data_IF_511556394542
#
_entry.id   IF_511556394542
#
_cell.length_a   1.000
_cell.length_b   1.000
_cell.length_c   1.000
_cell.angle_alpha   90.00
_cell.angle_beta   90.00
_cell.angle_gamma   90.00
#
_symmetry.space_group_name_H-M   'P 1'
#
loop_
_entity.id
_entity.type
_entity.pdbx_description
1 polymer ?
#
# COMPACT_ATOMS: atom_id res chain seq x y z
N UNK A 1 31.13 -10.79 -12.40
CA UNK A 1 29.70 -11.26 -11.32
C UNK A 1 28.30 -11.25 -12.40
N UNK A 2 28.11 -12.05 -13.13
CA UNK A 2 26.81 -12.07 -13.72
C UNK A 2 25.72 -13.35 -13.33
N UNK A 3 24.70 -13.44 -12.63
CA UNK A 3 24.20 -14.39 -12.73
C UNK A 3 22.74 -13.71 -12.78
N UNK A 4 21.86 -13.71 -14.18
CA UNK A 4 20.41 -13.89 -14.64
C UNK A 4 19.37 -13.19 -13.74
N UNK A 5 19.80 -11.95 -14.00
CA UNK A 5 19.25 -10.80 -13.90
C UNK A 5 17.58 -11.35 -14.85
N UNK A 6 17.28 -11.76 -15.80
CA UNK A 6 16.86 -12.30 -16.95
C UNK A 6 15.73 -13.89 -16.89
N UNK A 7 16.66 -14.62 -15.83
CA UNK A 7 15.71 -16.15 -14.99
C UNK A 7 14.87 -15.38 -14.51
N UNK A 8 15.23 -14.29 -13.54
CA UNK A 8 14.50 -13.58 -12.48
C UNK A 8 13.46 -12.87 -13.11
N UNK A 9 13.44 -12.55 -14.10
CA UNK A 9 12.83 -11.43 -15.04
C UNK A 9 11.73 -12.28 -15.57
N UNK A 10 12.22 -13.43 -16.27
CA UNK A 10 11.37 -14.29 -16.71
C UNK A 10 10.72 -15.12 -16.03
N UNK A 11 10.84 -15.43 -14.75
CA UNK A 11 9.86 -16.53 -13.91
C UNK A 11 9.37 -15.15 -12.88
N UNK A 12 9.79 -14.11 -12.46
CA UNK A 12 8.64 -12.97 -12.58
C UNK A 12 7.75 -12.97 -13.51
N UNK A 13 7.83 -12.70 -14.59
CA UNK A 13 6.57 -12.52 -15.61
C UNK A 13 6.18 -13.55 -15.71
N UNK A 14 6.32 -15.01 -15.36
CA UNK A 14 5.54 -15.84 -15.73
C UNK A 14 4.40 -15.74 -14.25
N UNK A 15 5.44 -16.05 -12.76
CA UNK A 15 4.77 -15.85 -11.86
C UNK A 15 3.48 -14.77 -11.60
N UNK A 16 3.77 -13.72 -11.90
CA UNK A 16 3.46 -12.05 -12.35
C UNK A 16 2.23 -12.43 -12.92
N UNK A 17 2.08 -13.19 -14.47
CA UNK A 17 0.96 -13.78 -15.09
C UNK A 17 0.19 -14.81 -14.76
N UNK A 18 0.23 -15.87 -13.89
CA UNK A 18 0.04 -16.47 -12.96
C UNK A 18 -1.16 -15.70 -11.91
N UNK A 19 -0.49 -15.16 -11.16
CA UNK A 19 -0.58 -14.62 -9.82
C UNK A 19 -1.77 -12.94 -10.88
N UNK A 20 -1.38 -12.61 -11.66
CA UNK A 20 -2.52 -11.85 -12.72
C UNK A 20 -3.48 -11.93 -13.17
N UNK A 21 -3.22 -13.52 -13.68
CA UNK A 21 -4.58 -14.24 -14.20
C UNK A 21 -5.68 -14.69 -12.66
N UNK A 22 -4.93 -15.13 -11.56
CA UNK A 22 -5.97 -14.93 -10.67
C UNK A 22 -6.38 -13.85 -10.06
N UNK A 23 -5.66 -12.20 -10.04
CA UNK A 23 -5.66 -11.55 -9.64
C UNK A 23 -7.13 -10.64 -10.59
N UNK A 24 -7.17 -11.37 -12.00
CA UNK A 24 -8.07 -10.60 -12.61
C UNK A 24 -9.18 -10.59 -12.14
N UNK A 25 -9.29 -12.25 -11.42
CA UNK A 25 -11.16 -12.49 -10.77
C UNK A 25 -11.75 -11.24 -9.36
N UNK A 26 -10.80 -10.69 -9.06
CA UNK A 26 -10.77 -9.47 -8.28
C UNK A 26 -10.51 -8.11 -9.50
N UNK A 27 -11.48 -7.52 -9.92
CA UNK A 27 -11.54 -6.94 -11.08
C UNK A 27 -11.21 -5.66 -10.35
N UNK A 28 -11.29 -5.05 -9.35
CA UNK A 28 -11.47 -3.60 -8.73
C UNK A 28 -9.70 -3.70 -8.53
N UNK A 29 -8.71 -4.45 -8.08
CA UNK A 29 -7.62 -4.38 -7.11
C UNK A 29 -6.30 -4.29 -8.15
N UNK A 30 -6.82 -5.26 -9.22
CA UNK A 30 -5.64 -5.38 -10.58
C UNK A 30 -5.89 -4.08 -11.30
N UNK A 31 -7.12 -3.23 -11.60
CA UNK A 31 -7.19 -2.13 -12.16
C UNK A 31 -6.68 -1.28 -11.01
N UNK A 32 -6.52 -1.24 -10.16
CA UNK A 32 -6.51 0.00 -9.12
C UNK A 32 -4.79 0.11 -9.44
N UNK A 33 -4.33 -2.01 -9.31
CA UNK A 33 -2.37 -1.49 -9.22
C UNK A 33 -2.25 -1.32 -10.52
N UNK A 34 -2.66 -1.00 -12.06
CA UNK A 34 -3.07 -0.52 -13.24
C UNK A 34 -3.07 0.58 -13.85
N UNK A 35 -4.21 1.39 -12.85
CA UNK A 35 -4.35 2.48 -12.76
C UNK A 35 -3.45 3.36 -11.60
N UNK A 36 -3.02 3.51 -10.86
CA UNK A 36 -1.82 3.50 -10.02
C UNK A 36 -0.48 3.57 -10.82
N UNK A 37 -0.03 2.32 -11.39
CA UNK A 37 1.27 2.22 -12.31
C UNK A 37 1.33 3.16 -13.75
N UNK A 38 -0.11 3.03 -14.48
CA UNK A 38 -0.30 3.87 -15.62
C UNK A 38 -0.54 5.83 -14.88
N UNK A 39 -1.28 5.95 -13.77
CA UNK A 39 -1.12 7.14 -12.89
C UNK A 39 0.29 7.78 -13.17
N UNK A 40 1.00 7.04 -11.92
CA UNK A 40 2.63 7.31 -12.21
C UNK A 40 3.14 7.45 -13.33
N UNK A 41 3.28 6.55 -14.30
CA UNK A 41 3.37 7.06 -15.40
C UNK A 41 2.75 7.86 -16.59
N UNK A 42 1.23 7.98 -16.31
CA UNK A 42 0.81 9.12 -17.29
C UNK A 42 1.40 10.33 -16.09
N UNK A 43 1.80 10.57 -15.04
CA UNK A 43 1.63 11.60 -14.29
C UNK A 43 3.17 12.12 -14.20
N UNK A 44 4.41 10.69 -15.08
CA UNK A 44 5.74 10.87 -15.07
C UNK A 44 5.62 11.43 -16.63
N UNK A 45 4.83 11.12 -17.21
CA UNK A 45 4.43 11.31 -19.02
C UNK A 45 3.74 13.08 -18.86
N UNK A 46 3.27 13.63 -18.44
CA UNK A 46 2.44 14.76 -18.04
C UNK A 46 3.51 15.44 -17.45
N UNK A 47 4.28 15.13 -16.75
CA UNK A 47 5.04 16.05 -15.94
C UNK A 47 6.43 16.30 -16.75
N UNK A 48 6.85 15.70 -17.42
CA UNK A 48 7.48 16.33 -18.44
C UNK A 48 6.69 16.92 -19.32
N UNK A 49 5.72 17.41 -19.34
CA UNK A 49 4.94 18.40 -19.75
C UNK A 49 4.19 19.39 -18.82
N UNK A 50 4.85 19.70 -17.54
CA UNK A 50 4.27 20.41 -16.39
C UNK A 50 2.78 21.39 -16.52
N UNK A 51 2.70 21.40 -15.23
CA UNK A 51 1.98 21.95 -14.34
C UNK A 51 1.63 21.74 -12.92
N UNK A 52 2.90 21.75 -12.41
CA UNK A 52 2.33 21.84 -10.87
C UNK A 52 1.24 22.91 -10.06
N UNK A 53 1.45 22.77 -9.24
CA UNK A 53 0.49 23.99 -7.87
C UNK A 53 0.93 25.37 -7.85
N UNK A 54 0.09 26.30 -7.91
CA UNK A 54 0.37 27.68 -7.98
C UNK A 54 1.65 28.29 -7.42
N UNK A 55 1.42 27.89 -5.98
CA UNK A 55 2.37 27.53 -5.24
C UNK A 55 4.04 27.08 -5.22
N UNK A 56 4.13 25.94 -5.86
CA UNK A 56 5.30 25.17 -6.55
C UNK A 56 5.60 26.03 -7.61
N UNK A 57 5.06 26.53 -8.66
CA UNK A 57 5.14 26.79 -9.58
C UNK A 57 5.86 28.42 -9.26
N UNK A 58 5.29 28.94 -8.20
CA UNK A 58 5.47 29.98 -8.29
C UNK A 58 6.84 30.65 -7.12
N UNK A 59 7.57 29.53 -6.79
CA UNK A 59 8.96 29.32 -5.93
C UNK A 59 9.60 29.22 -7.33
N UNK A 60 9.27 28.21 -8.24
CA UNK A 60 10.15 27.79 -9.39
C UNK A 60 10.10 29.18 -10.46
N UNK A 61 9.26 30.30 -10.53
CA UNK A 61 8.93 30.74 -11.06
C UNK A 61 10.18 32.16 -10.78
N UNK A 62 9.68 32.37 -8.56
CA UNK A 62 10.89 33.84 -8.36
C UNK A 62 11.70 33.22 -8.77
N UNK A 63 12.54 32.20 -8.25
CA UNK A 63 13.39 31.67 -8.85
C UNK A 63 14.20 31.90 -10.17
N UNK A 64 13.45 31.63 -10.99
CA UNK A 64 13.08 31.91 -12.39
C UNK A 64 13.66 33.17 -12.68
N UNK A 65 13.22 33.99 -11.94
CA UNK A 65 13.18 35.57 -12.09
C UNK A 65 13.95 36.53 -11.36
N UNK A 66 14.40 35.47 -10.39
CA UNK A 66 16.09 35.94 -9.87
C UNK A 66 17.09 35.36 -10.54
N UNK A 67 16.92 34.09 -11.06
CA UNK A 67 17.41 33.89 -12.53
C UNK A 67 18.16 34.58 -13.66
N UNK A 68 16.65 35.61 -14.06
CA UNK A 68 17.26 36.54 -15.27
C UNK A 68 17.22 37.81 -15.01
N UNK A 69 18.04 37.83 -14.01
CA UNK A 69 18.67 39.00 -13.11
C UNK A 69 20.65 38.63 -14.00
N UNK A 70 20.81 39.77 -15.10
CA UNK A 70 21.86 39.34 -15.73
C UNK A 70 23.35 39.40 -14.68
N UNK A 71 22.91 39.97 -13.70
CA UNK A 71 24.27 40.62 -12.55
C UNK A 71 24.58 38.99 -11.53
N UNK A 72 23.52 38.10 -12.05
CA UNK A 72 24.05 36.72 -10.92
C UNK A 72 23.45 35.25 -11.41
N UNK A 73 23.96 35.20 -12.42
CA UNK A 73 23.96 33.79 -13.53
C UNK A 73 24.55 32.48 -12.64
N UNK A 74 24.23 31.77 -11.92
CA UNK A 74 25.08 31.10 -11.25
C UNK A 74 25.64 30.23 -12.20
N UNK A 75 27.06 29.45 -11.70
CA UNK A 75 27.34 28.80 -12.87
C UNK A 75 26.40 27.41 -13.34
N UNK A 76 26.74 27.14 -14.69
CA UNK A 76 26.07 25.79 -14.96
C UNK A 76 26.50 24.44 -14.28
N UNK A 77 27.45 24.80 -13.05
CA UNK A 77 27.17 23.22 -12.94
C UNK A 77 26.70 23.20 -11.11
N UNK A 78 26.37 24.25 -11.34
CA UNK A 78 25.61 24.87 -9.85
C UNK A 78 23.91 24.51 -10.12
N UNK A 79 23.35 24.68 -11.69
CA UNK A 79 22.11 24.21 -12.21
C UNK A 79 21.95 22.74 -12.62
N UNK A 80 22.91 21.82 -12.98
CA UNK A 80 23.19 20.58 -12.73
C UNK A 80 22.85 20.13 -11.71
N UNK A 81 23.50 20.00 -10.45
CA UNK A 81 23.34 19.90 -9.27
C UNK A 81 21.87 20.02 -8.63
N UNK A 82 21.47 20.99 -9.71
CA UNK A 82 19.61 21.46 -8.74
C UNK A 82 19.10 20.74 -9.25
N UNK A 83 18.71 20.41 -10.54
CA UNK A 83 18.63 19.29 -11.46
C UNK A 83 17.91 18.10 -10.95
N UNK A 84 19.28 17.78 -10.68
CA UNK A 84 19.60 16.12 -9.32
C UNK A 84 19.17 16.13 -8.28
N UNK A 85 19.40 17.09 -7.69
CA UNK A 85 18.45 17.12 -6.55
C UNK A 85 16.83 16.91 -6.88
N UNK A 86 16.35 17.96 -7.66
CA UNK A 86 15.31 18.12 -7.80
C UNK A 86 14.30 16.78 -8.32
N UNK A 87 15.23 16.15 -9.44
CA UNK A 87 14.79 14.81 -9.30
C UNK A 87 14.77 13.65 -8.63
N UNK A 88 16.07 13.94 -7.70
CA UNK A 88 15.81 12.71 -6.21
C UNK A 88 14.41 12.96 -5.59
N UNK A 89 14.62 14.43 -5.45
CA UNK A 89 13.34 14.66 -4.33
C UNK A 89 11.72 14.46 -5.02
N UNK A 90 11.48 14.77 -6.17
CA UNK A 90 10.58 13.69 -7.15
C UNK A 90 10.36 12.46 -7.34
N UNK A 91 11.16 11.51 -7.67
CA UNK A 91 11.44 10.54 -7.34
C UNK A 91 10.95 9.92 -6.21
N UNK A 92 11.47 10.50 -5.35
CA UNK A 92 11.34 9.93 -3.65
C UNK A 92 9.51 9.95 -3.32
N UNK A 93 9.03 11.17 -3.44
CA UNK A 93 7.93 11.07 -3.59
C UNK A 93 7.03 9.88 -4.21
N UNK A 94 7.44 10.08 -5.37
CA UNK A 94 6.52 8.65 -6.24
C UNK A 94 6.52 7.57 -5.59
N UNK A 95 7.82 7.01 -5.21
CA UNK A 95 8.43 6.11 -4.30
C UNK A 95 6.69 6.05 -2.94
N UNK A 96 7.06 6.96 -2.13
CA UNK A 96 6.16 7.03 -1.10
C UNK A 96 4.94 7.11 -1.65
N UNK A 97 4.25 7.93 -2.20
CA UNK A 97 2.54 7.60 -3.04
C UNK A 97 2.44 6.12 -3.14
N UNK A 98 3.78 5.67 -3.91
CA UNK A 98 3.65 4.11 -4.08
C UNK A 98 3.37 3.47 -3.21
N UNK A 99 4.27 3.62 -2.22
CA UNK A 99 4.30 2.92 -0.73
C UNK A 99 2.93 2.80 -0.01
N UNK A 100 2.48 4.56 0.17
CA UNK A 100 1.06 4.32 0.57
C UNK A 100 -0.31 3.64 -0.07
N UNK A 101 0.31 3.80 -1.94
CA UNK A 101 -1.17 3.04 -2.01
C UNK A 101 -0.97 1.18 -2.09
N UNK A 102 0.38 0.73 -2.19
CA UNK A 102 0.27 -0.54 -1.41
C UNK A 102 -0.50 -1.24 0.01
N UNK A 103 -0.27 0.23 0.74
CA UNK A 103 -1.39 -0.33 2.14
C UNK A 103 -2.37 -0.21 1.74
N UNK A 104 -2.54 0.91 1.25
CA UNK A 104 -4.80 1.10 0.52
C UNK A 104 -4.82 -0.55 0.06
N UNK A 105 -3.93 -1.17 -0.98
CA UNK A 105 -4.21 -2.33 -1.92
C UNK A 105 -4.41 -3.56 -1.01
N UNK A 106 -3.89 -3.58 0.31
CA UNK A 106 -4.07 -4.43 1.30
C UNK A 106 -5.42 -4.44 2.36
N UNK A 107 -5.99 -3.19 2.65
CA UNK A 107 -6.63 -2.50 3.06
C UNK A 107 -7.89 -2.76 2.56
N UNK A 108 -8.03 -2.89 1.04
CA UNK A 108 -8.89 -2.77 0.29
C UNK A 108 -9.34 -4.22 -0.42
N UNK A 109 -7.78 -4.83 0.03
CA UNK A 109 -8.18 -6.66 -0.58
C UNK A 109 -8.81 -7.57 0.71
N UNK A 110 -8.31 -6.70 1.87
CA UNK A 110 -8.87 -7.28 3.33
C UNK A 110 -10.63 -7.33 3.42
N UNK A 111 -10.66 -6.19 3.55
CA UNK A 111 -12.47 -5.54 3.22
C UNK A 111 -12.91 -6.63 1.79
N UNK A 112 -12.66 -6.61 0.78
CA UNK A 112 -13.16 -7.64 -0.17
C UNK A 112 -13.41 -8.68 0.08
N UNK A 113 -12.08 -9.24 0.58
CA UNK A 113 -12.35 -10.59 0.94
C UNK A 113 -13.16 -10.81 2.28
N UNK A 114 -13.55 -10.04 3.51
CA UNK A 114 -14.24 -10.32 4.39
C UNK A 114 -15.38 -10.02 4.20
N UNK A 115 -15.86 -9.23 2.80
CA UNK A 115 -17.27 -9.36 2.30
C UNK A 115 -17.52 -9.85 1.64
N UNK A 116 -16.49 -10.85 0.08
CA UNK A 116 -17.19 -12.09 -0.12
C UNK A 116 -17.34 -12.88 1.06
N UNK A 117 -16.83 -13.35 1.76
CA UNK A 117 -17.06 -14.37 2.93
C UNK A 117 -18.22 -13.90 3.54
N UNK A 118 -18.42 -12.87 4.01
CA UNK A 118 -19.73 -13.04 4.42
C UNK A 118 -21.55 -12.66 3.39
N UNK A 119 -20.88 -12.96 2.37
CA UNK A 119 -22.23 -13.09 1.26
C UNK A 119 -21.64 -14.66 1.30
N UNK A 120 -21.03 -15.48 1.19
CA UNK A 120 -20.85 -16.64 1.39
C UNK A 120 -21.08 -17.45 2.05
N UNK A 121 -20.54 -17.37 3.27
CA UNK A 121 -20.74 -17.86 4.51
C UNK A 121 -21.22 -17.44 5.67
N UNK A 122 -22.48 -17.13 5.29
CA UNK A 122 -24.00 -16.44 6.60
C UNK A 122 -23.37 -16.63 7.77
N UNK A 123 -22.70 -18.17 8.16
CA UNK A 123 -22.45 -18.37 9.81
C UNK A 123 -21.82 -17.78 10.41
N UNK A 124 -20.80 -17.57 9.36
CA UNK A 124 -19.71 -16.56 10.56
C UNK A 124 -19.83 -15.14 11.19
N UNK A 125 -21.69 -14.60 10.89
CA UNK A 125 -21.85 -13.66 11.65
C UNK A 125 -22.77 -14.59 13.14
N UNK A 126 -22.76 -15.70 13.24
CA UNK A 126 -22.60 -16.15 14.48
C UNK A 126 -22.29 -16.48 15.14
N UNK A 127 -20.23 -16.45 14.90
CA UNK A 127 -19.20 -16.32 15.81
C UNK A 127 -18.97 -15.17 16.98
N UNK A 128 -18.39 -15.71 18.02
CA UNK A 128 -17.99 -14.84 19.52
C UNK A 128 -17.97 -13.75 18.86
N UNK A 129 -16.67 -13.39 17.85
CA UNK A 129 -16.23 -12.78 17.04
C UNK A 129 -17.48 -11.37 17.20
N UNK A 130 -17.77 -11.50 15.96
CA UNK A 130 -18.89 -10.88 15.30
C UNK A 130 -19.71 -9.98 16.47
N UNK A 131 -20.13 -10.75 17.88
CA UNK A 131 -20.80 -10.07 18.48
C UNK A 131 -20.23 -9.34 19.58
N UNK A 132 -19.10 -8.86 18.92
CA UNK A 132 -18.30 -7.91 19.96
C UNK A 132 -18.62 -6.37 18.87
N UNK A 133 -19.01 -6.96 17.77
CA UNK A 133 -19.50 -5.57 16.56
C UNK A 133 -20.61 -4.42 17.14
N UNK A 134 -20.32 -3.51 16.86
CA UNK A 134 -21.30 -2.39 17.67
C UNK A 134 -21.92 -2.14 16.23
N UNK A 135 -23.59 -1.98 16.07
CA UNK A 135 -23.82 -1.41 14.73
C UNK A 135 -25.36 -1.08 15.40
N UNK A 136 -25.81 0.21 15.03
CA UNK A 136 -27.31 0.94 15.13
C UNK A 136 -27.76 -0.40 14.27
N UNK A 137 -28.81 -0.96 14.76
CA UNK A 137 -29.90 -1.88 14.44
C UNK A 137 -30.76 -0.90 13.34
N UNK A 138 -31.36 0.18 14.00
CA UNK A 138 -32.31 1.28 12.85
C UNK A 138 -31.78 1.47 11.32
N UNK A 139 -30.13 1.79 11.59
CA UNK A 139 -29.49 2.06 10.49
C UNK A 139 -29.49 0.26 9.71
N UNK A 140 -28.91 -0.23 10.35
CA UNK A 140 -28.65 -1.66 9.34
C UNK A 140 -30.20 -2.25 9.07
N UNK A 141 -30.94 -2.13 9.59
CA UNK A 141 -32.51 -2.99 9.48
C UNK A 141 -32.65 -1.97 8.26
N UNK A 142 -32.14 -0.57 7.42
CA UNK A 142 -33.24 0.19 6.69
C UNK A 142 -32.21 -0.12 5.28
N UNK A 143 -30.84 -1.01 5.43
CA UNK A 143 -30.02 -1.21 4.50
C UNK A 143 -30.62 -2.18 3.62
N UNK A 144 -30.20 -2.58 2.79
CA UNK A 144 -30.01 -3.60 1.51
C UNK A 144 -29.00 -4.72 2.25
N UNK A 145 -29.10 -6.40 1.48
CA UNK A 145 -28.34 -7.30 2.41
C UNK A 145 -26.94 -6.81 1.70
N UNK A 146 -26.39 -6.28 0.64
CA UNK A 146 -25.22 -5.93 0.01
C UNK A 146 -24.69 -4.93 0.97
N UNK A 147 -25.36 -3.95 1.28
CA UNK A 147 -24.90 -2.53 2.09
C UNK A 147 -25.03 -3.06 3.40
N UNK A 148 -25.30 -3.82 3.95
CA UNK A 148 -25.44 -4.73 5.15
C UNK A 148 -24.16 -5.31 5.36
N UNK A 149 -23.27 -5.90 4.03
CA UNK A 149 -22.57 -6.55 4.27
C UNK A 149 -21.55 -5.40 4.66
N UNK A 150 -20.79 -4.99 3.24
CA UNK A 150 -20.18 -3.63 3.03
C UNK A 150 -20.27 -2.84 3.90
N UNK A 151 -21.30 -2.33 5.00
CA UNK A 151 -21.07 -1.67 6.05
C UNK A 151 -20.36 -2.39 7.15
N UNK A 152 -20.62 -4.11 7.07
CA UNK A 152 -19.80 -4.42 8.23
C UNK A 152 -18.36 -4.82 7.93
N UNK A 153 -17.82 -4.71 6.63
CA UNK A 153 -16.45 -5.02 6.19
C UNK A 153 -15.74 -3.66 6.87
N UNK A 154 -16.94 -2.70 6.40
CA UNK A 154 -15.78 -1.67 6.38
C UNK A 154 -16.12 -1.26 8.23
N UNK A 155 -16.80 -1.44 8.93
CA UNK A 155 -16.67 -1.16 10.24
C UNK A 155 -15.80 -2.28 11.44
N UNK A 156 -15.41 -3.64 10.26
CA UNK A 156 -14.27 -4.26 10.78
C UNK A 156 -12.69 -3.91 10.47
N UNK A 157 -12.35 -3.39 8.88
CA UNK A 157 -11.58 -2.98 8.82
C UNK A 157 -11.00 -1.58 9.33
N UNK A 158 -11.74 -0.37 10.03
CA UNK A 158 -12.04 0.57 10.41
C UNK A 158 -11.90 0.34 12.33
N UNK A 159 -12.19 -0.88 12.41
CA UNK A 159 -11.74 -1.30 13.73
C UNK A 159 -11.04 -0.70 14.96
N UNK A 160 -11.16 0.09 16.03
CA UNK A 160 -10.01 1.22 16.54
C UNK A 160 -8.95 0.18 17.10
N UNK A 161 -9.39 -0.56 18.23
CA UNK A 161 -8.52 -1.77 18.40
C UNK A 161 -8.21 -2.55 17.47
N UNK A 162 -8.32 -2.96 16.58
CA UNK A 162 -7.25 -3.68 15.71
C UNK A 162 -6.05 -2.22 15.01
N UNK A 163 -6.55 -0.86 15.11
CA UNK A 163 -5.23 0.08 15.09
C UNK A 163 -4.16 -0.32 15.64
N UNK A 164 -3.72 -0.76 17.16
CA UNK A 164 -2.79 -0.73 17.66
C UNK A 164 -1.92 -2.08 17.15
N UNK A 165 -2.19 -2.53 16.53
CA UNK A 165 -1.45 -3.77 16.18
C UNK A 165 -0.58 -3.38 15.28
N UNK A 166 0.70 -3.97 14.72
CA UNK A 166 1.53 -3.83 13.97
C UNK A 166 1.44 -4.48 12.61
N UNK A 167 1.97 -4.42 11.14
CA UNK A 167 2.41 -5.02 10.05
C UNK A 167 0.93 -5.80 10.15
N UNK A 168 1.02 -7.28 9.78
CA UNK A 168 0.13 -8.13 9.19
C UNK A 168 -0.82 -8.12 10.40
N UNK A 169 -0.57 -7.93 12.04
CA UNK A 169 -1.39 -8.46 13.09
C UNK A 169 -2.62 -7.71 12.95
N UNK A 170 -2.50 -7.00 12.23
CA UNK A 170 -3.49 -5.90 12.24
C UNK A 170 -4.93 -6.05 10.99
N UNK A 171 -3.88 -6.85 10.28
CA UNK A 171 -5.05 -7.33 9.16
C UNK A 171 -5.50 -8.68 9.47
N UNK A 172 -4.79 -9.42 10.71
CA UNK A 172 -4.71 -11.06 11.13
C UNK A 172 -6.03 -10.57 12.45
N UNK A 173 -5.81 -9.50 12.73
CA UNK A 173 -7.14 -8.80 14.04
C UNK A 173 -8.50 -8.92 12.85
N UNK A 174 -8.52 -8.83 11.78
CA UNK A 174 -9.28 -8.16 11.41
C UNK A 174 -9.72 -9.77 10.33
N UNK A 175 -9.18 -10.67 10.41
CA UNK A 175 -9.30 -11.38 9.30
C UNK A 175 -9.86 -12.59 10.23
N UNK A 176 -9.46 -12.15 12.07
CA UNK A 176 -9.85 -13.34 12.87
C UNK A 176 -11.48 -13.51 12.95
N UNK A 177 -12.19 -12.08 12.84
CA UNK A 177 -13.93 -12.43 12.86
C UNK A 177 -14.92 -13.03 11.61
N UNK A 178 -13.35 -13.22 10.25
CA UNK A 178 -14.02 -14.82 9.29
C UNK A 178 -13.95 -15.36 9.13
N UNK A 179 -12.90 -15.84 10.34
CA UNK A 179 -12.09 -17.52 10.57
C UNK A 179 -10.38 -17.76 9.72
N UNK A 180 -10.21 -16.66 8.97
CA UNK A 180 -8.84 -16.67 8.29
C UNK A 180 -7.45 -15.80 8.93
N UNK A 181 -7.91 -15.37 10.38
CA UNK A 181 -6.63 -15.56 11.04
C UNK A 181 -5.82 -16.95 11.06
N UNK A 182 -4.11 -16.28 10.97
CA UNK A 182 -3.46 -17.36 10.87
C UNK A 182 -2.29 -16.77 11.41
N UNK A 183 -1.38 -17.81 11.57
CA UNK A 183 0.42 -17.44 11.89
C UNK A 183 0.57 -17.09 11.35
N UNK A 184 0.93 -15.94 10.53
CA UNK A 184 1.83 -15.23 9.76
C UNK A 184 3.22 -15.51 10.30
N UNK A 185 4.20 -15.89 9.53
CA UNK A 185 5.42 -16.18 10.20
C UNK A 185 6.08 -14.80 10.36
N UNK A 186 7.19 -15.15 11.51
CA UNK A 186 7.40 -13.70 12.27
C UNK A 186 8.06 -12.81 11.37
N UNK A 187 8.80 -13.60 9.76
CA UNK A 187 9.38 -12.97 8.89
C UNK A 187 8.99 -11.99 7.89
N UNK A 188 7.29 -12.29 8.18
CA UNK A 188 6.34 -11.59 7.07
C UNK A 188 5.13 -10.87 8.18
N UNK A 189 5.25 -10.80 8.70
CA UNK A 189 4.58 -9.60 10.48
C UNK A 189 5.82 -8.37 10.40
N UNK A 190 7.05 -8.79 10.06
CA UNK A 190 8.15 -8.08 10.01
C UNK A 190 8.11 -7.05 8.89
N UNK A 191 8.09 -7.94 7.38
CA UNK A 191 7.64 -7.42 6.36
C UNK A 191 6.84 -6.09 6.13
N UNK A 192 5.75 -6.25 6.52
CA UNK A 192 4.14 -5.92 6.64
C UNK A 192 4.81 -4.64 7.70
N UNK A 193 5.13 -4.62 8.54
CA UNK A 193 5.45 -3.93 9.88
C UNK A 193 6.23 -2.91 9.08
N UNK A 194 7.13 -2.93 8.18
CA UNK A 194 8.02 -2.36 7.40
C UNK A 194 7.34 -1.58 6.25
N UNK A 195 6.39 -1.92 5.55
CA UNK A 195 5.34 -1.49 4.55
C UNK A 195 4.82 0.08 5.49
N UNK A 196 3.64 -1.08 6.42
CA UNK A 196 3.44 0.55 7.20
C UNK A 196 3.43 1.35 7.77
N UNK A 197 4.81 1.22 8.50
CA UNK A 197 6.36 2.43 9.29
C UNK A 197 6.67 3.54 8.12
N UNK A 198 6.87 3.09 7.04
CA UNK A 198 7.60 3.13 5.94
C UNK A 198 6.36 4.66 5.49
N UNK A 199 5.07 3.89 5.24
CA UNK A 199 3.93 4.91 5.00
C UNK A 199 3.39 5.63 6.31
N UNK A 200 3.25 5.08 7.21
CA UNK A 200 2.84 6.17 8.85
C UNK A 200 4.01 7.35 8.42
N UNK A 201 5.29 7.24 8.75
CA UNK A 201 6.22 8.11 8.40
C UNK A 201 6.42 9.36 7.86
N UNK A 202 6.21 8.81 6.26
CA UNK A 202 5.49 9.68 5.02
C UNK A 202 4.78 10.87 5.48
N UNK A 203 3.58 9.82 5.89
CA UNK A 203 2.19 10.99 5.68
C UNK A 203 1.83 11.61 6.80
N UNK A 204 2.50 11.29 8.40
CA UNK A 204 2.54 12.20 9.40
C UNK A 204 3.65 12.95 9.72
N UNK A 205 4.89 12.46 9.12
CA UNK A 205 6.18 12.79 10.23
C UNK A 205 7.26 12.95 8.67
N UNK A 206 6.53 13.63 7.39
CA UNK A 206 6.95 13.93 6.20
C UNK A 206 8.48 12.95 5.91
N UNK A 207 8.49 11.59 5.89
CA UNK A 207 9.47 10.66 6.15
C UNK A 207 10.27 11.19 7.02
N UNK A 208 9.87 11.68 7.77
CA UNK A 208 11.26 11.81 9.30
C UNK A 208 11.34 10.34 9.95
N UNK A 209 12.51 9.92 10.18
CA UNK A 209 12.28 8.42 11.11
C UNK A 209 12.36 9.71 12.86
N UNK A 210 11.16 9.02 13.79
CA UNK A 210 10.72 9.33 14.26
C UNK A 210 10.69 8.56 15.52
N UNK A 211 10.99 8.43 16.88
CA UNK A 211 11.45 7.57 18.23
C UNK A 211 10.23 6.75 17.66
N UNK A 212 8.73 6.44 17.26
CA UNK A 212 8.22 5.41 17.16
C UNK A 212 8.15 4.64 15.75
N UNK A 213 8.80 4.82 15.20
CA UNK A 213 9.11 4.18 13.77
C UNK A 213 10.29 3.50 14.08
N UNK A 214 11.31 3.72 14.83
CA UNK A 214 12.33 3.26 15.66
C UNK A 214 12.57 2.09 16.09
N UNK A 215 11.54 2.72 17.10
CA UNK A 215 11.32 1.42 17.98
C UNK A 215 10.72 0.16 17.47
N UNK A 216 9.55 0.48 16.52
CA UNK A 216 8.49 -0.11 15.98
C UNK A 216 9.49 -1.13 14.58
N UNK A 217 10.42 -0.85 14.01
CA UNK A 217 11.62 -0.97 12.76
C UNK A 217 13.16 -0.67 13.41
N UNK A 218 13.41 -1.30 14.66
CA UNK A 218 14.76 -1.54 14.49
C UNK A 218 15.27 -1.90 13.41
N UNK A 219 15.29 -2.97 13.28
CA UNK A 219 16.11 -3.61 11.92
C UNK A 219 16.85 -2.60 10.50
N UNK A 220 15.89 -1.82 10.89
CA UNK A 220 16.28 -0.79 9.50
C UNK A 220 17.24 0.18 9.59
N UNK A 221 17.86 0.56 10.72
CA UNK A 221 19.11 0.95 10.74
C UNK A 221 18.82 2.60 11.14
N UNK A 222 17.81 3.15 10.79
CA UNK A 222 17.34 4.67 11.28
C UNK A 222 17.65 5.54 12.75
N UNK A 223 18.49 6.26 12.34
CA UNK A 223 18.13 7.61 13.68
C UNK A 223 17.14 8.04 14.35
N UNK A 224 16.90 8.64 14.92
CA UNK A 224 16.17 9.69 14.79
C UNK A 224 16.11 11.22 14.84
N UNK A 225 15.23 11.63 13.74
CA UNK A 225 15.62 13.45 13.28
C UNK A 225 16.01 12.48 11.61
N UNK A 226 16.27 11.14 11.03
CA UNK A 226 16.67 11.02 10.44
C UNK A 226 15.88 10.05 8.66
N UNK A 227 16.21 11.54 7.56
CA UNK A 227 15.25 11.31 6.48
C UNK A 227 15.42 10.11 5.95
N UNK A 228 13.95 9.39 5.95
CA UNK A 228 13.53 8.16 5.53
C UNK A 228 13.74 8.30 3.62
N UNK A 229 14.89 7.34 3.73
CA UNK A 229 15.34 7.65 1.80
C UNK A 229 14.33 6.13 1.15
N UNK A 230 13.59 6.12 0.11
CA UNK A 230 13.31 4.85 -0.49
C UNK A 230 13.80 4.77 -1.85
N UNK A 231 14.32 3.92 -2.29
CA UNK A 231 15.32 3.57 -3.87
C UNK A 231 14.18 2.59 -4.65
N UNK A 232 14.72 2.44 -6.00
CA UNK A 232 13.80 1.82 -6.48
C UNK A 232 13.43 0.48 -6.25
N UNK A 233 14.65 -0.03 -5.77
CA UNK A 233 14.90 -1.38 -5.39
C UNK A 233 14.22 -1.54 -3.93
N UNK A 234 14.19 -0.77 -3.09
CA UNK A 234 13.42 -0.59 -1.89
C UNK A 234 11.76 -0.92 -2.53
N UNK A 235 11.38 0.33 -2.95
CA UNK A 235 10.00 0.16 -3.76
C UNK A 235 9.29 -1.17 -4.07
N UNK A 236 10.53 -1.73 -4.98
CA UNK A 236 10.16 -3.53 -5.23
C UNK A 236 10.45 -4.37 -4.01
N UNK A 237 11.36 -4.23 -3.28
CA UNK A 237 11.10 -4.93 -2.17
C UNK A 237 9.53 -4.88 -1.18
N UNK A 238 9.41 -3.88 -1.12
CA UNK A 238 7.83 -3.05 -0.38
C UNK A 238 6.60 -4.08 -1.30
N UNK A 239 6.83 -3.68 -2.18
CA UNK A 239 5.98 -4.44 -3.21
C UNK A 239 5.91 -5.99 -3.10
N UNK A 240 7.04 -6.55 -3.51
CA UNK A 240 6.65 -7.95 -2.49
C UNK A 240 6.31 -8.61 -1.33
N UNK A 241 7.00 -7.27 -0.95
CA UNK A 241 6.05 -7.60 0.82
C UNK A 241 4.89 -7.97 0.81
N UNK A 242 4.12 -7.05 0.18
CA UNK A 242 2.87 -6.97 0.08
C UNK A 242 1.91 -8.06 -0.47
N UNK A 243 2.92 -8.57 -1.84
CA UNK A 243 2.05 -9.89 -2.35
C UNK A 243 2.48 -10.99 -1.55
N UNK A 244 3.19 -11.03 -0.95
CA UNK A 244 4.23 -11.95 -0.03
C UNK A 244 2.83 -12.36 1.06
N UNK A 245 2.28 -11.23 1.01
CA UNK A 245 0.86 -11.59 2.32
C UNK A 245 -0.03 -11.73 1.73
N UNK A 246 -0.25 -11.09 0.77
CA UNK A 246 -1.72 -11.56 -0.39
C UNK A 246 -1.95 -12.70 -0.70
N UNK A 247 -0.99 -13.18 -0.88
CA UNK A 247 -0.79 -15.42 -1.34
C UNK A 247 -0.68 -16.31 0.13
N UNK A 248 -0.47 -15.55 0.97
CA UNK A 248 -0.51 -16.65 2.67
C UNK A 248 -2.08 -15.97 2.52
N UNK A 249 -2.58 -14.96 2.60
CA UNK A 249 -3.87 -14.61 3.04
C UNK A 249 -4.98 -15.55 1.90
N UNK A 250 -4.77 -15.69 0.32
CA UNK A 250 -5.45 -16.45 -0.34
C UNK A 250 -5.01 -17.93 0.08
N UNK A 251 -3.99 -18.22 0.50
CA UNK A 251 -3.61 -19.71 1.02
C UNK A 251 -4.43 -20.06 2.01
N UNK A 252 -4.80 -19.42 2.59
CA UNK A 252 -4.98 -19.80 3.96
C UNK A 252 -7.13 -19.62 3.60
N UNK A 253 -7.65 -19.27 3.12
CA UNK A 253 -8.90 -18.71 2.38
C UNK A 253 -8.96 -19.92 1.21
N UNK A 254 -8.28 -20.59 0.74
CA UNK A 254 -8.35 -22.09 -0.01
C UNK A 254 -8.17 -22.94 0.79
N UNK A 255 -7.55 -22.80 1.99
CA UNK A 255 -7.49 -24.34 2.70
C UNK A 255 -8.89 -24.32 3.36
N UNK A 256 -9.44 -23.48 3.63
CA UNK A 256 -10.66 -22.71 4.86
C UNK A 256 -11.82 -23.11 3.56
N UNK A 257 -11.68 -22.96 2.40
CA UNK A 257 -12.89 -23.38 1.42
C UNK A 257 -12.57 -23.80 0.32
N UNK A 258 -12.24 -25.02 0.63
CA UNK A 258 -11.46 -26.06 -0.54
C UNK A 258 -12.72 -25.90 -1.82
N UNK A 259 -14.17 -26.29 -1.60
CA UNK A 259 -14.93 -26.54 -2.73
C UNK A 259 -15.38 -25.23 -2.94
N UNK A 260 -15.01 -23.59 -2.41
CA UNK A 260 -15.69 -22.18 -3.30
C UNK A 260 -15.13 -22.45 -4.58
N UNK A 261 -16.06 -23.04 -5.60
CA UNK A 261 -15.41 -22.74 -6.90
C UNK A 261 -15.83 -21.12 -7.08
N UNK A 262 -14.61 -20.05 -7.06
CA UNK A 262 -14.91 -18.99 -7.54
C UNK A 262 -15.35 -19.03 -8.38
N UNK A 263 -16.65 -18.47 -8.32
CA UNK A 263 -18.07 -18.08 -9.41
C UNK A 263 -17.33 -16.95 -10.22
N UNK A 264 -16.43 -17.25 -11.17
CA UNK A 264 -16.33 -16.08 -11.94
C UNK A 264 -17.59 -15.37 -13.05
N UNK A 265 -17.75 -14.40 -12.70
CA UNK A 265 -19.02 -13.38 -13.49
C UNK A 265 -18.19 -13.20 -14.89
#
# INVERSE_FOLDING_TARGET
>A
MNFDEAIFYKDFQHLWAQAFQKARQCLHVTQAIEMSFSVSLMTLSSHYNLKGSEMELRVVREALMKMLDPGNIPDFDDWVVGLEVAKENYLRQVYFQGVTLLWTILEVFVRDLVSLILEFDRTTFASEEFKKIRVSLLDYHRMTKDQQIDHTANLLLNATYCNRFLGAERFDCILRHVGLAGATGKRLHKKIAEVQQIRNSFIHNNAVADRKFIDSCPWLGYREGENIRISFEDFLKLHKYVLDYIFEVARRFDQRYPDAKVIAP
#
